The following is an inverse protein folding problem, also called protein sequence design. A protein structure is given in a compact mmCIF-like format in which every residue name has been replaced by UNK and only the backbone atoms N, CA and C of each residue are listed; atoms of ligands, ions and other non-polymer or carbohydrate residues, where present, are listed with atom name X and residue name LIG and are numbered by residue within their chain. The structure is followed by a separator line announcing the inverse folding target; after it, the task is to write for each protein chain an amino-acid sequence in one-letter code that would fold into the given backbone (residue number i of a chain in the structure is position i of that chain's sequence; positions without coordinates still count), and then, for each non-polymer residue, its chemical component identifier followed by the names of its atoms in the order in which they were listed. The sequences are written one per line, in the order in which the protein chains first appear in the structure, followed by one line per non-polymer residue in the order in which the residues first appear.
data_IF_333848776170
#
_entry.id   IF_333848776170
#
_cell.length_a   1.000
_cell.length_b   1.000
_cell.length_c   1.000
_cell.angle_alpha   90.00
_cell.angle_beta   90.00
_cell.angle_gamma   90.00
#
_symmetry.space_group_name_H-M   'P 1'
#
loop_
_entity.id
_entity.type
_entity.pdbx_description
1 polymer ?
#
# COMPACT_ATOMS: atom_id res chain seq x y z
N UNK A 1 -17.15 23.73 10.26
CA UNK A 1 -16.05 23.43 10.92
C UNK A 1 -15.81 21.38 10.91
N UNK A 2 -17.36 21.38 11.56
CA UNK A 2 -17.65 19.88 11.40
C UNK A 2 -17.19 19.56 10.02
N UNK A 3 -18.36 19.61 9.06
CA UNK A 3 -18.18 18.97 7.72
C UNK A 3 -16.71 19.13 6.89
N UNK A 4 -16.02 20.00 7.43
CA UNK A 4 -14.43 20.37 6.90
C UNK A 4 -13.42 18.76 7.25
N UNK A 5 -13.72 18.52 9.20
CA UNK A 5 -13.07 17.58 9.43
C UNK A 5 -14.17 16.13 9.57
N UNK A 6 -14.87 15.82 8.68
CA UNK A 6 -15.89 14.76 8.32
C UNK A 6 -15.15 14.43 6.92
N UNK A 7 -14.67 15.59 6.26
CA UNK A 7 -14.67 15.04 4.41
C UNK A 7 -13.33 14.98 4.80
N UNK A 8 -12.41 15.49 5.57
CA UNK A 8 -10.97 14.77 5.85
C UNK A 8 -10.69 13.48 5.78
N UNK A 9 -11.62 13.25 7.43
CA UNK A 9 -11.46 12.04 7.68
C UNK A 9 -11.65 11.17 6.45
N UNK A 10 -12.69 11.08 5.99
CA UNK A 10 -13.26 10.08 4.92
C UNK A 10 -11.99 10.17 3.95
N UNK A 11 -11.39 11.22 3.54
CA UNK A 11 -10.36 11.44 1.96
C UNK A 11 -9.31 10.37 2.69
N UNK A 12 -8.93 10.40 4.03
CA UNK A 12 -7.54 9.95 4.51
C UNK A 12 -7.86 8.22 5.01
N UNK A 13 -9.49 8.07 5.16
CA UNK A 13 -10.01 6.58 4.98
C UNK A 13 -9.65 6.05 3.78
N UNK A 14 -10.19 6.76 2.38
CA UNK A 14 -9.99 6.01 1.29
C UNK A 14 -8.48 6.43 1.15
N UNK A 15 -7.42 7.10 1.10
CA UNK A 15 -6.19 7.06 1.07
C UNK A 15 -5.79 5.92 1.98
N UNK A 16 -5.97 5.76 3.23
CA UNK A 16 -5.22 4.65 3.89
C UNK A 16 -5.91 2.97 3.08
N UNK A 17 -7.01 3.35 2.43
CA UNK A 17 -7.86 2.19 1.87
C UNK A 17 -6.94 1.54 0.71
N UNK A 18 -6.54 2.53 -0.14
CA UNK A 18 -5.76 2.39 -0.89
C UNK A 18 -4.29 1.85 -1.10
N UNK A 19 -3.64 2.65 -0.07
CA UNK A 19 -2.36 2.42 0.01
C UNK A 19 -2.32 0.57 0.45
N UNK A 20 -3.63 0.40 1.12
CA UNK A 20 -3.29 -1.12 1.74
C UNK A 20 -3.10 -2.09 0.72
N UNK A 21 -4.50 -1.78 -0.22
CA UNK A 21 -4.83 -2.67 -1.47
C UNK A 21 -3.29 -2.29 -2.40
N UNK A 22 -2.87 -1.48 -2.34
CA UNK A 22 -1.39 -1.47 -3.12
C UNK A 22 -0.29 -2.53 -2.61
N UNK A 23 -1.06 -2.20 -1.13
CA UNK A 23 0.77 -3.10 -0.65
C UNK A 23 0.56 -4.70 -0.62
N UNK A 24 -0.76 -4.85 -0.46
CA UNK A 24 -1.29 -6.52 -0.67
C UNK A 24 -0.86 -6.98 -2.53
N UNK A 25 -1.19 -6.23 -3.02
CA UNK A 25 -1.28 -6.46 -4.74
C UNK A 25 0.83 -6.29 -5.02
N UNK A 26 1.43 -5.34 -4.32
CA UNK A 26 2.75 -5.29 -4.44
C UNK A 26 3.68 -6.97 -3.77
N UNK A 27 2.67 -6.95 -2.37
CA UNK A 27 3.50 -8.13 -1.57
C UNK A 27 3.00 -9.76 -2.14
N UNK A 28 1.63 -9.88 -2.75
CA UNK A 28 1.07 -11.15 -2.92
C UNK A 28 0.33 -11.01 -4.34
N UNK A 29 0.27 -10.75 -5.35
CA UNK A 29 -0.10 -10.50 -6.36
C UNK A 29 0.28 -9.37 -7.51
N UNK A 30 1.86 -9.46 -7.24
CA UNK A 30 2.74 -8.60 -8.05
C UNK A 30 2.46 -9.23 -9.90
N UNK A 31 2.54 -10.43 -9.89
CA UNK A 31 2.22 -10.67 -11.47
C UNK A 31 1.16 -10.20 -12.23
N UNK A 32 -0.11 -9.97 -11.62
CA UNK A 32 -1.04 -9.90 -11.91
C UNK A 32 -1.51 -8.00 -11.59
N UNK A 33 0.06 -7.80 -11.21
CA UNK A 33 -0.86 -5.90 -10.86
C UNK A 33 -0.24 -5.63 -11.66
N UNK A 34 -1.00 -4.23 -12.11
CA UNK A 34 -0.85 -3.15 -13.19
C UNK A 34 1.21 -2.62 -12.93
N UNK A 35 1.27 -3.12 -11.95
CA UNK A 35 2.85 -2.72 -11.63
C UNK A 35 3.76 -3.68 -12.55
N UNK A 36 3.40 -4.38 -12.32
CA UNK A 36 4.21 -5.36 -13.28
C UNK A 36 4.32 -5.17 -15.05
N UNK A 37 3.67 -4.40 -15.32
CA UNK A 37 3.47 -4.13 -16.87
C UNK A 37 4.49 -3.51 -17.63
N UNK A 38 5.53 -2.21 -16.54
CA UNK A 38 6.76 -1.45 -16.76
C UNK A 38 7.49 -1.89 -16.99
N UNK A 39 8.45 -2.09 -18.04
CA UNK A 39 9.56 -3.11 -18.27
C UNK A 39 10.56 -2.13 -17.61
N UNK A 40 10.73 -0.70 -17.64
CA UNK A 40 12.09 -0.02 -16.99
C UNK A 40 12.53 -0.61 -16.22
N UNK A 41 14.02 -0.82 -16.02
CA UNK A 41 14.79 -1.66 -14.77
C UNK A 41 14.50 -0.37 -13.82
N UNK A 42 14.53 0.52 -13.71
CA UNK A 42 14.70 1.56 -13.07
C UNK A 42 13.22 1.93 -12.13
N UNK A 43 12.21 1.15 -12.59
CA UNK A 43 10.96 1.38 -12.50
C UNK A 43 10.61 0.65 -11.49
N UNK A 44 11.31 -0.85 -11.21
CA UNK A 44 11.39 -2.42 -11.51
C UNK A 44 12.26 -1.96 -9.92
N UNK A 45 13.11 -1.62 -10.19
CA UNK A 45 13.80 -1.86 -8.75
C UNK A 45 13.24 -0.89 -7.16
N UNK A 46 12.18 0.40 -7.78
CA UNK A 46 11.70 0.16 -6.64
C UNK A 46 10.10 -0.40 -6.33
N UNK A 47 9.28 -0.49 -7.11
CA UNK A 47 8.00 -1.16 -7.38
C UNK A 47 8.08 -2.42 -7.39
N UNK A 48 8.86 -3.26 -7.98
CA UNK A 48 8.97 -4.92 -7.65
C UNK A 48 9.42 -5.28 -6.32
N UNK A 49 8.60 -5.89 -5.49
CA UNK A 49 9.07 -6.60 -4.00
C UNK A 49 10.51 -7.57 -3.94
N UNK A 50 10.58 -8.05 -5.04
CA UNK A 50 12.20 -9.27 -5.21
C UNK A 50 13.07 -8.25 -4.97
N UNK A 51 12.75 -7.32 -5.39
CA UNK A 51 14.43 -6.41 -6.07
C UNK A 51 14.61 -5.26 -5.11
N UNK A 52 13.28 -4.42 -4.88
CA UNK A 52 13.22 -3.42 -4.25
C UNK A 52 13.61 -3.40 -2.62
N UNK A 53 13.83 -4.11 -2.09
CA UNK A 53 14.17 -4.32 -0.30
C UNK A 53 15.58 -3.78 -0.75
N UNK A 54 16.74 -4.35 -1.60
CA UNK A 54 18.00 -3.91 -1.45
C UNK A 54 18.25 -2.52 -1.56
N UNK A 55 17.23 -1.57 -2.49
CA UNK A 55 17.33 0.03 -2.18
C UNK A 55 17.41 0.88 -1.02
N UNK A 56 17.39 0.59 0.07
CA UNK A 56 17.59 1.19 1.18
C UNK A 56 19.48 0.98 1.46
N UNK A 57 19.91 -0.08 0.74
CA UNK A 57 21.74 0.13 0.86
C UNK A 57 22.43 0.14 -0.58
N UNK A 58 23.41 1.11 -0.31
CA UNK A 58 24.47 1.30 -0.78
C UNK A 58 25.09 0.18 -1.13
N UNK A 59 25.82 -0.71 -0.55
CA UNK A 59 26.10 -2.28 -0.71
C UNK A 59 25.06 -2.62 0.52
N UNK A 60 24.60 -3.84 -0.18
CA UNK A 60 23.88 -5.09 0.44
C UNK A 60 24.74 -5.90 0.98
N UNK A 61 25.87 -6.64 0.72
CA UNK A 61 26.63 -7.70 1.30
C UNK A 61 26.90 -6.85 3.12
N UNK A 62 27.52 -5.25 3.22
CA UNK A 62 28.00 -4.48 3.66
C UNK A 62 26.07 -4.11 4.62
N UNK A 63 25.66 -4.37 4.11
CA UNK A 63 24.53 -3.49 4.89
C UNK A 63 24.54 -1.96 4.98
N UNK A 64 25.65 -1.40 4.28
CA UNK A 64 25.99 -0.02 4.23
C UNK A 64 24.49 1.16 4.00
N UNK A 65 23.96 1.86 4.66
CA UNK A 65 22.95 2.81 4.44
C UNK A 65 23.08 3.37 3.15
N UNK A 66 22.34 3.48 2.49
CA UNK A 66 22.22 4.36 0.93
C UNK A 66 22.28 5.86 1.85
N UNK A 67 21.73 6.33 2.41
CA UNK A 67 21.42 7.69 2.33
C UNK A 67 21.13 7.79 4.20
N UNK A 68 21.19 8.45 5.04
CA UNK A 68 20.86 8.79 6.05
C UNK A 68 19.73 8.45 6.68
N UNK A 69 19.31 7.58 7.52
CA UNK A 69 18.00 6.78 7.69
C UNK A 69 17.35 6.17 6.76
N UNK A 70 18.01 5.32 5.91
CA UNK A 70 17.05 4.75 4.22
C UNK A 70 16.44 3.76 5.32
N UNK A 71 17.40 2.67 6.12
CA UNK A 71 17.31 1.43 6.84
C UNK A 71 16.49 1.63 8.27
N UNK A 72 15.79 3.18 8.16
CA UNK A 72 14.97 3.17 9.25
C UNK A 72 14.03 4.41 9.32
N UNK A 73 14.36 5.33 9.25
CA UNK A 73 13.30 6.70 9.50
C UNK A 73 12.73 6.74 8.00
N UNK A 74 13.28 6.90 7.32
CA UNK A 74 13.54 7.42 6.07
C UNK A 74 13.49 6.40 4.86
N UNK A 75 13.02 4.61 5.46
CA UNK A 75 12.95 3.55 4.50
C UNK A 75 11.46 3.95 3.74
N UNK A 76 10.88 4.28 3.61
CA UNK A 76 9.68 4.56 3.45
C UNK A 76 10.19 5.07 1.31
N UNK A 77 11.03 5.86 1.40
CA UNK A 77 11.76 6.57 0.30
C UNK A 77 12.61 5.07 -0.69
N UNK A 78 12.90 4.41 0.05
CA UNK A 78 13.61 3.32 -1.07
C UNK A 78 12.81 2.53 -1.70
N UNK A 79 11.43 2.42 -1.46
CA UNK A 79 10.77 1.07 -2.21
C UNK A 79 9.08 1.70 -1.93
N UNK A 80 7.99 1.24 -2.79
CA UNK A 80 6.92 1.45 -2.90
C UNK A 80 5.79 0.67 -1.99
N UNK A 81 6.72 -0.76 -1.60
CA UNK A 81 5.72 -1.03 -0.65
C UNK A 81 6.13 -0.07 0.99
N UNK A 82 6.90 0.18 1.26
CA UNK A 82 7.35 1.20 2.64
C UNK A 82 6.51 2.22 2.27
N UNK A 83 6.59 3.11 1.04
CA UNK A 83 5.82 4.09 1.36
C UNK A 83 4.44 4.01 0.88
N UNK A 84 3.72 3.15 0.71
CA UNK A 84 2.97 2.80 1.29
C UNK A 84 2.27 2.82 1.94
N UNK A 85 3.00 1.81 2.75
CA UNK A 85 3.16 1.40 4.30
C UNK A 85 2.92 2.37 5.72
N UNK A 86 4.02 3.48 5.02
CA UNK A 86 4.11 5.15 5.67
C UNK A 86 2.61 5.74 5.11
N UNK A 87 2.44 5.79 4.00
CA UNK A 87 0.69 6.88 3.70
C UNK A 87 -0.32 6.12 4.43
N UNK A 88 -0.40 4.51 4.52
CA UNK A 88 -1.35 3.99 5.87
C UNK A 88 -1.66 4.29 6.80
N UNK A 89 -0.02 4.48 7.76
CA UNK A 89 -0.20 4.61 8.99
C UNK A 89 -0.04 6.05 9.06
N UNK A 90 0.12 6.85 8.65
CA UNK A 90 0.06 8.44 8.36
C UNK A 90 -1.73 8.41 8.15
N UNK A 91 -2.44 8.00 7.31
CA UNK A 91 -4.04 8.39 6.98
C UNK A 91 -4.61 8.13 7.97
N UNK A 92 -4.12 6.67 9.04
CA UNK A 92 -4.76 6.12 9.87
C UNK A 92 -4.78 7.48 11.47
N UNK A 93 -3.90 7.86 11.15
CA UNK A 93 -3.42 8.90 12.26
C UNK A 93 -4.16 10.33 12.05
N UNK A 94 -4.22 10.37 10.67
CA UNK A 94 -5.07 11.91 10.36
C UNK A 94 -6.44 11.47 10.17
N UNK A 95 -6.92 9.90 10.22
CA UNK A 95 -8.82 9.84 10.68
C UNK A 95 -9.10 9.90 12.18
N UNK A 96 -7.84 9.16 13.09
CA UNK A 96 -8.33 9.75 14.86
C UNK A 96 -8.35 11.26 14.74
N UNK A 97 -7.06 11.90 14.40
CA UNK A 97 -7.19 13.10 14.72
C UNK A 97 -8.27 13.94 14.11
N UNK A 98 -9.01 13.79 12.62
CA UNK A 98 -10.15 14.66 12.24
C UNK A 98 -11.35 13.84 13.09
N UNK A 99 -11.44 12.58 12.83
CA UNK A 99 -12.73 12.21 13.77
C UNK A 99 -12.79 12.52 14.96
N UNK A 100 -11.38 12.83 16.05
CA UNK A 100 -12.13 13.53 17.27
C UNK A 100 -12.18 14.96 16.99
N UNK A 101 -11.77 15.88 15.82
CA UNK A 101 -11.95 17.16 15.81
C UNK A 101 -13.34 17.32 15.32
N UNK A 102 -13.42 16.84 14.56
CA UNK A 102 -14.96 16.61 14.15
C UNK A 102 -15.85 16.22 15.00
N UNK A 103 -15.77 15.29 16.01
CA UNK A 103 -16.78 15.16 17.15
C UNK A 103 -16.91 16.02 18.13
N UNK A 104 -15.75 17.04 18.39
CA UNK A 104 -15.54 18.32 18.94
C UNK A 104 -16.44 19.42 18.74
N UNK A 105 -16.37 19.50 17.11
CA UNK A 105 -17.40 20.47 16.52
C UNK A 105 -19.14 20.16 16.70
N UNK A 106 -19.15 18.91 16.87
CA UNK A 106 -20.63 18.13 16.68
C UNK A 106 -22.03 18.78 17.97
N UNK A 107 -22.74 19.87 16.97
CA UNK A 107 -23.62 20.83 18.06
C UNK A 107 -25.12 19.63 17.87
N UNK A 108 -25.01 18.58 17.75
CA UNK A 108 -26.21 17.80 17.57
C UNK A 108 -26.63 16.76 18.53
N UNK A 109 -27.63 17.07 19.30
CA UNK A 109 -28.26 16.51 20.92
C UNK A 109 -28.06 14.96 20.48
N UNK A 110 -27.36 14.18 19.94
CA UNK A 110 -27.35 12.83 20.31
C UNK A 110 -26.31 12.30 20.72
N UNK A 111 -26.06 11.67 21.64
CA UNK A 111 -25.61 11.17 22.43
C UNK A 111 -23.67 10.79 21.52
N UNK A 112 -22.91 11.48 22.22
CA UNK A 112 -21.47 11.66 21.70
C UNK A 112 -20.99 10.23 20.90
N UNK A 113 -21.59 9.54 22.31
CA UNK A 113 -21.06 7.82 22.06
C UNK A 113 -21.45 7.26 21.07
N UNK A 114 -22.81 7.22 20.88
CA UNK A 114 -23.85 6.48 19.42
C UNK A 114 -23.12 7.21 18.38
N UNK A 115 -22.87 9.07 18.40
CA UNK A 115 -22.61 9.36 16.96
C UNK A 115 -20.82 8.73 16.57
N UNK A 116 -20.16 8.19 17.81
CA UNK A 116 -18.65 8.30 17.70
C UNK A 116 -18.66 6.67 17.03
N UNK A 117 -19.75 5.94 17.72
CA UNK A 117 -20.00 4.55 17.40
C UNK A 117 -19.99 4.05 15.59
N UNK A 118 -21.36 4.80 15.10
CA UNK A 118 -21.63 5.08 14.05
C UNK A 118 -20.73 6.08 12.76
N UNK A 119 -20.19 6.52 13.18
CA UNK A 119 -19.15 6.91 12.45
C UNK A 119 -17.95 6.43 12.27
N UNK A 120 -17.43 5.56 13.17
CA UNK A 120 -16.37 4.73 13.01
C UNK A 120 -16.75 3.36 12.38
N UNK A 121 -18.13 2.89 12.70
CA UNK A 121 -18.57 1.55 11.86
C UNK A 121 -18.71 2.27 10.15
N UNK A 122 -19.19 3.26 9.94
CA UNK A 122 -19.19 4.18 8.05
C UNK A 122 -17.88 3.86 7.72
N UNK A 123 -16.95 4.55 8.53
CA UNK A 123 -15.78 4.76 8.23
C UNK A 123 -14.92 3.37 7.41
N UNK A 124 -14.91 2.49 8.94
CA UNK A 124 -14.81 1.07 8.39
C UNK A 124 -15.38 0.38 7.39
N UNK A 125 -16.56 0.56 7.05
CA UNK A 125 -17.56 0.12 6.06
C UNK A 125 -17.42 0.86 4.71
N UNK A 126 -16.77 2.15 4.69
CA UNK A 126 -16.21 2.83 3.25
C UNK A 126 -14.49 2.20 3.16
N UNK A 127 -13.98 1.73 3.86
CA UNK A 127 -12.53 1.71 3.89
C UNK A 127 -13.01 0.08 3.28
N UNK A 128 -13.40 -1.15 3.19
CA UNK A 128 -13.98 -2.09 2.77
C UNK A 128 -14.11 -1.84 1.69
N UNK A 129 -15.11 -1.34 1.46
CA UNK A 129 -15.58 -1.20 -0.15
C UNK A 129 -14.41 -0.66 -0.90
N UNK A 130 -13.89 0.49 -0.33
CA UNK A 130 -12.56 1.19 -1.10
C UNK A 130 -11.20 0.21 -1.46
N UNK A 131 -10.85 -0.62 -0.46
CA UNK A 131 -10.29 -1.43 -0.55
C UNK A 131 -10.43 -2.56 -1.77
N UNK A 132 -11.77 -2.98 -1.59
CA UNK A 132 -12.09 -4.51 -2.99
C UNK A 132 -11.94 -3.69 -4.18
N UNK A 133 -12.90 -2.77 -4.27
CA UNK A 133 -12.45 -2.20 -5.27
C UNK A 133 -10.96 -1.59 -6.27
N UNK A 134 -10.48 -1.22 -5.39
CA UNK A 134 -9.49 -0.85 -5.79
C UNK A 134 -8.41 -2.25 -6.25
N UNK A 135 -8.42 -2.84 -5.06
CA UNK A 135 -7.62 -4.56 -5.17
C UNK A 135 -8.36 -5.04 -6.40
N UNK A 136 -9.66 -5.38 -6.41
CA UNK A 136 -9.88 -6.45 -7.69
C UNK A 136 -10.49 -5.84 -9.28
N UNK A 137 -10.59 -4.19 -9.04
CA UNK A 137 -10.71 -3.34 -10.11
C UNK A 137 -9.74 -2.82 -10.67
N UNK A 138 -8.88 -1.54 -9.91
CA UNK A 138 -8.19 -0.88 -10.58
C UNK A 138 -6.36 -1.55 -10.60
N UNK A 139 -6.35 -2.38 -9.38
CA UNK A 139 -5.03 -2.81 -9.44
C UNK A 139 -4.61 -3.72 -10.05
N UNK A 140 -5.64 -4.76 -11.01
CA UNK A 140 -5.22 -6.19 -11.17
C UNK A 140 -5.54 -5.84 -12.71
N UNK A 141 -4.28 -6.39 -13.59
CA UNK A 141 -3.90 -5.96 -15.02
C UNK A 141 -5.07 -7.43 -15.50
N UNK A 142 -6.07 -6.88 -16.17
CA UNK A 142 -7.04 -7.88 -17.09
C UNK A 142 -6.46 -7.88 -18.20
N UNK A 143 -5.91 -9.11 -18.50
CA UNK A 143 -5.42 -9.36 -20.12
C UNK A 143 -6.29 -9.11 -21.32
N UNK A 144 -6.01 -7.87 -21.63
CA UNK A 144 -6.89 -7.64 -23.14
C UNK A 144 -6.05 -8.06 -23.94
N UNK A 145 -4.93 -9.25 -23.88
CA UNK A 145 -4.40 -9.95 -25.19
C UNK A 145 -4.47 -11.24 -24.77
N UNK A 146 -4.63 -11.63 -23.58
CA UNK A 146 -4.47 -13.39 -23.51
C UNK A 146 -3.30 -13.80 -23.28
N UNK A 147 -2.39 -12.84 -22.95
CA UNK A 147 -1.28 -13.06 -22.42
C UNK A 147 -1.07 -13.81 -20.87
N UNK A 148 -2.42 -13.46 -19.92
CA UNK A 148 -2.30 -13.57 -18.21
C UNK A 148 -2.83 -15.20 -18.59
N UNK A 149 -2.69 -16.10 -19.68
CA UNK A 149 -3.43 -17.07 -20.00
C UNK A 149 -2.92 -18.81 -19.31
N UNK A 150 -2.53 -18.26 -18.67
CA UNK A 150 -1.81 -19.93 -17.93
C UNK A 150 -1.70 -19.55 -16.71
N UNK A 151 -2.41 -20.30 -15.63
CA UNK A 151 -2.20 -20.32 -13.93
C UNK A 151 -0.76 -21.24 -14.17
N UNK A 152 -0.10 -20.02 -14.09
CA UNK A 152 1.31 -20.10 -13.71
C UNK A 152 1.34 -19.44 -12.31
N UNK A 153 0.24 -20.05 -11.24
CA UNK A 153 0.29 -20.12 -9.69
C UNK A 153 1.79 -19.90 -9.47
N UNK A 154 3.03 -19.27 -8.94
CA UNK A 154 3.78 -18.83 -8.58
C UNK A 154 4.15 -20.04 -7.33
N UNK A 155 3.98 -21.25 -7.63
CA UNK A 155 4.59 -22.37 -6.73
C UNK A 155 5.72 -23.40 -7.11
N UNK A 156 6.19 -23.43 -8.05
CA UNK A 156 6.67 -24.57 -8.86
C UNK A 156 7.98 -23.83 -9.96
N UNK A 157 7.33 -23.08 -10.63
CA UNK A 157 8.43 -22.86 -12.09
C UNK A 157 9.48 -21.28 -11.17
N UNK A 158 8.58 -20.49 -10.79
CA UNK A 158 9.36 -19.38 -10.89
C UNK A 158 10.59 -19.27 -9.62
N UNK A 159 10.35 -20.57 -8.69
CA UNK A 159 11.50 -20.62 -7.83
C UNK A 159 12.94 -20.90 -7.84
N UNK A 160 13.03 -21.83 -9.12
CA UNK A 160 14.30 -22.27 -9.90
C UNK A 160 14.62 -21.03 -10.21
N UNK A 161 14.42 -20.06 -10.98
CA UNK A 161 15.09 -19.68 -12.34
C UNK A 161 15.60 -18.11 -11.15
N UNK A 162 14.36 -17.19 -10.33
CA UNK A 162 15.20 -16.64 -9.47
C UNK A 162 16.27 -17.27 -8.46
N UNK A 163 16.01 -18.22 -7.86
CA UNK A 163 17.45 -18.43 -7.19
C UNK A 163 18.23 -19.07 -7.84
N UNK A 164 18.41 -19.32 -8.96
CA UNK A 164 19.65 -19.47 -10.28
C UNK A 164 20.49 -18.33 -10.31
N UNK A 165 19.25 -16.83 -10.52
CA UNK A 165 19.54 -15.79 -10.84
C UNK A 165 20.35 -15.01 -9.54
N UNK A 166 19.94 -15.40 -8.59
CA UNK A 166 20.60 -14.60 -7.14
C UNK A 166 21.73 -15.46 -6.84
N UNK A 167 21.50 -16.94 -7.27
CA UNK A 167 23.40 -17.78 -6.87
C UNK A 167 23.75 -17.54 -7.85
N UNK A 168 24.09 -17.21 -9.30
CA UNK A 168 24.55 -16.70 -9.90
C UNK A 168 25.10 -15.05 -10.00
N UNK A 169 25.00 -14.48 -8.98
CA UNK A 169 25.42 -13.51 -8.65
C UNK A 169 26.43 -13.20 -7.38
N UNK A 170 27.00 -14.57 -6.87
CA UNK A 170 28.11 -15.01 -6.37
C UNK A 170 29.75 -14.75 -6.97
#
# INVERSE_FOLDING_TARGET
MFYLFLILSIVFTLSSSISEAIMDKLQFHWHKSIFSINPKRYYENFWNPYFSWSNKYSNVEKKEPKFFGSTTIFVFLTDAWHLFKFSKNLSIFLVILFSFLSSHYYEFKINFILFSLIYVVSLRFLYGLCFTLFFDKFLEFKDVYGIAGKDNTPGNEVNSDWMDKVNGLK
#
